data_IF_886909552768
#
_entry.id   IF_886909552768
#
_cell.length_a   1.000
_cell.length_b   1.000
_cell.length_c   1.000
_cell.angle_alpha   90.00
_cell.angle_beta   90.00
_cell.angle_gamma   90.00
#
_symmetry.space_group_name_H-M   'P 1'
#
loop_
_entity.id
_entity.type
_entity.pdbx_description
1 polymer ?
#
# COMPACT_ATOMS: atom_id res chain seq x y z
N UNK A 1 -36.12 48.63 6.66
CA UNK A 1 -37.10 47.68 6.21
C UNK A 1 -36.32 46.60 6.56
N UNK A 2 -37.96 45.54 6.95
CA UNK A 2 -38.23 44.00 7.28
C UNK A 2 -37.41 43.53 6.27
N UNK A 3 -37.78 43.51 4.65
CA UNK A 3 -36.98 42.87 3.75
C UNK A 3 -35.42 42.55 3.55
N UNK A 4 -34.82 44.76 3.81
CA UNK A 4 -33.38 44.42 3.62
C UNK A 4 -32.93 43.25 4.35
N UNK A 5 -33.51 43.28 5.98
CA UNK A 5 -33.30 42.43 7.39
C UNK A 5 -33.05 40.94 6.73
N UNK A 6 -34.22 40.68 6.77
CA UNK A 6 -34.08 38.99 5.93
C UNK A 6 -33.51 38.70 4.39
N UNK A 7 -33.25 39.65 3.77
CA UNK A 7 -32.21 39.44 2.41
C UNK A 7 -30.53 39.22 3.08
N UNK A 8 -30.08 39.98 4.21
CA UNK A 8 -28.91 39.75 4.60
C UNK A 8 -27.56 40.63 3.79
N UNK A 9 -26.70 40.27 3.55
CA UNK A 9 -26.11 40.15 2.57
C UNK A 9 -25.54 42.12 2.22
N UNK A 10 -25.34 42.73 3.22
CA UNK A 10 -25.16 43.96 3.48
C UNK A 10 -26.69 44.76 2.44
N UNK A 11 -27.46 44.10 2.24
CA UNK A 11 -29.10 44.51 1.75
C UNK A 11 -29.61 46.08 2.63
N UNK A 12 -29.97 46.97 1.87
CA UNK A 12 -30.39 48.04 2.41
C UNK A 12 -31.37 48.92 1.92
N UNK A 13 -32.59 49.93 2.94
CA UNK A 13 -33.33 50.37 1.97
C UNK A 13 -32.69 52.39 2.83
N UNK A 14 -32.53 52.88 1.40
CA UNK A 14 -32.10 54.51 1.96
C UNK A 14 -33.04 55.71 2.21
N UNK A 15 -33.34 56.38 2.83
CA UNK A 15 -34.11 57.07 3.11
C UNK A 15 -35.30 57.54 2.17
N UNK A 16 -34.92 57.88 0.96
CA UNK A 16 -35.54 57.95 -0.38
C UNK A 16 -36.75 56.14 -0.73
N UNK A 17 -36.20 55.49 0.02
CA UNK A 17 -37.26 53.73 -0.34
C UNK A 17 -36.54 53.15 -1.46
N UNK A 18 -35.51 53.59 -1.64
CA UNK A 18 -34.65 52.72 -2.74
C UNK A 18 -33.79 51.59 -2.19
N UNK A 19 -34.30 50.12 -2.89
CA UNK A 19 -33.51 49.22 -2.04
C UNK A 19 -32.17 49.10 -2.96
N UNK A 20 -31.74 48.47 -2.26
CA UNK A 20 -30.13 48.14 -2.62
C UNK A 20 -29.94 46.80 -1.92
N UNK A 21 -29.58 45.60 -3.32
CA UNK A 21 -29.62 44.11 -3.15
C UNK A 21 -28.41 43.79 -2.08
N UNK A 22 -28.61 42.51 -1.98
CA UNK A 22 -27.40 41.62 -1.57
C UNK A 22 -26.48 41.63 -2.16
N UNK A 23 -25.50 41.61 -1.14
CA UNK A 23 -24.00 40.73 -1.89
C UNK A 23 -23.76 39.32 -0.48
N UNK A 24 -23.95 38.57 -1.64
CA UNK A 24 -23.01 36.88 -0.89
C UNK A 24 -22.05 36.87 -1.62
N UNK A 25 -21.05 37.15 -0.52
CA UNK A 25 -19.29 36.31 -1.51
C UNK A 25 -19.43 34.65 -1.01
N UNK A 26 -19.21 33.89 -1.66
CA UNK A 26 -19.11 32.60 -1.75
C UNK A 26 -17.30 32.23 -2.21
N UNK A 27 -16.60 31.87 -1.47
CA UNK A 27 -15.28 31.45 -1.95
C UNK A 27 -14.68 33.19 -2.21
N UNK A 28 -13.90 33.11 -3.07
CA UNK A 28 -13.67 34.32 -4.02
C UNK A 28 -14.76 35.14 -4.80
N UNK A 29 -15.96 35.42 -5.21
CA UNK A 29 -17.09 35.45 -5.78
C UNK A 29 -18.02 36.34 -4.83
N UNK A 30 -18.60 37.05 -6.02
CA UNK A 30 -19.62 37.99 -5.34
C UNK A 30 -20.89 37.48 -6.13
N UNK A 31 -22.25 37.30 -5.43
CA UNK A 31 -23.27 37.25 -5.99
C UNK A 31 -24.82 37.92 -5.45
N UNK A 32 -25.11 38.56 -6.09
CA UNK A 32 -26.22 39.22 -5.98
C UNK A 32 -27.60 39.04 -5.71
N UNK A 33 -27.77 37.55 -5.57
CA UNK A 33 -29.32 37.22 -5.52
C UNK A 33 -28.90 35.91 -4.76
N UNK A 34 -29.82 35.33 -3.94
CA UNK A 34 -29.94 34.21 -3.35
C UNK A 34 -29.75 33.20 -4.00
N UNK A 35 -30.52 33.51 -5.10
CA UNK A 35 -30.53 31.82 -6.30
C UNK A 35 -28.95 31.70 -6.71
N UNK A 36 -28.20 32.40 -7.46
CA UNK A 36 -27.14 32.02 -7.62
C UNK A 36 -26.12 32.20 -6.60
N UNK A 37 -26.22 32.44 -5.41
CA UNK A 37 -25.01 32.16 -3.98
C UNK A 37 -25.37 30.77 -3.79
N UNK A 38 -27.20 30.12 -3.83
CA UNK A 38 -27.23 28.77 -3.58
C UNK A 38 -26.62 27.89 -4.48
N UNK A 39 -26.84 28.42 -6.25
CA UNK A 39 -26.82 27.57 -6.83
C UNK A 39 -24.87 27.48 -6.98
N UNK A 40 -24.04 28.52 -6.49
CA UNK A 40 -22.93 28.61 -6.46
C UNK A 40 -22.21 27.78 -5.31
N UNK A 41 -22.59 27.67 -3.90
CA UNK A 41 -22.78 26.84 -3.17
C UNK A 41 -23.37 25.27 -3.42
N UNK A 42 -23.98 25.50 -4.34
CA UNK A 42 -24.53 23.82 -4.55
C UNK A 42 -22.93 22.88 -5.82
N UNK A 43 -22.83 23.98 -6.78
CA UNK A 43 -21.95 23.77 -7.38
C UNK A 43 -20.37 23.76 -6.99
N UNK A 44 -19.84 24.22 -5.39
CA UNK A 44 -18.46 23.88 -5.07
C UNK A 44 -18.95 22.79 -4.31
N UNK A 45 -19.77 22.16 -3.66
CA UNK A 45 -20.26 21.25 -2.36
C UNK A 45 -20.03 20.11 -3.49
N UNK A 46 -20.69 20.20 -4.96
CA UNK A 46 -20.65 19.31 -5.84
C UNK A 46 -19.41 18.94 -5.84
N UNK A 47 -18.56 19.56 -6.33
CA UNK A 47 -17.13 19.51 -6.79
C UNK A 47 -16.27 18.88 -5.53
N UNK A 48 -16.41 19.43 -4.83
CA UNK A 48 -15.58 19.41 -3.47
C UNK A 48 -15.85 17.61 -2.96
N UNK A 49 -17.32 17.33 -3.07
CA UNK A 49 -18.01 15.90 -3.05
C UNK A 49 -17.10 14.85 -3.73
N UNK A 50 -16.99 15.40 -4.84
CA UNK A 50 -16.59 14.54 -5.92
C UNK A 50 -15.01 14.42 -6.06
N UNK A 51 -14.73 14.96 -5.18
CA UNK A 51 -12.68 15.00 -4.65
C UNK A 51 -12.87 13.97 -3.12
N UNK A 52 -13.60 13.63 -2.69
CA UNK A 52 -13.51 13.38 -1.59
C UNK A 52 -13.47 11.56 -1.10
N UNK A 53 -12.99 11.35 -0.40
CA UNK A 53 -13.15 9.95 -0.39
C UNK A 53 -14.62 9.28 0.23
N UNK A 54 -15.02 9.35 -0.31
CA UNK A 54 -16.39 8.52 -0.16
C UNK A 54 -16.82 7.09 0.46
N UNK A 55 -18.09 6.96 0.87
CA UNK A 55 -18.17 5.61 1.08
C UNK A 55 -19.76 5.52 0.22
N UNK A 56 -18.74 4.09 -0.88
CA UNK A 56 -20.16 3.39 -1.62
C UNK A 56 -20.71 2.46 -0.97
N UNK A 57 -22.10 3.08 -0.55
CA UNK A 57 -23.14 1.89 0.44
C UNK A 57 -23.50 0.66 -0.65
N UNK A 58 -23.12 0.59 -1.74
CA UNK A 58 -23.30 -0.47 -2.60
C UNK A 58 -22.19 -1.59 -2.34
N UNK A 59 -21.36 -0.93 -2.38
CA UNK A 59 -19.97 -2.49 -2.44
C UNK A 59 -19.41 -2.50 -0.41
N UNK A 60 -19.96 -1.70 -0.26
CA UNK A 60 -20.30 -1.51 1.36
C UNK A 60 -19.12 -0.83 2.24
N UNK A 61 -17.95 -0.46 1.60
CA UNK A 61 -16.53 0.52 1.57
C UNK A 61 -16.37 1.99 1.16
N UNK A 62 -15.35 2.47 1.74
CA UNK A 62 -14.65 3.40 1.19
C UNK A 62 -14.42 3.42 0.02
N UNK A 63 -14.47 3.77 -1.03
CA UNK A 63 -13.81 3.86 -2.70
C UNK A 63 -12.89 4.83 -2.56
N UNK A 64 -11.65 5.13 -3.22
CA UNK A 64 -10.48 5.67 -3.57
C UNK A 64 -10.59 5.53 -5.64
N UNK A 65 -11.67 5.45 -5.83
CA UNK A 65 -11.46 5.64 -7.38
C UNK A 65 -11.96 7.54 -7.99
N UNK A 66 -11.29 7.50 -8.71
CA UNK A 66 -11.47 8.74 -8.94
C UNK A 66 -11.80 9.10 -10.58
N UNK A 67 -11.83 10.85 -10.83
CA UNK A 67 -11.99 10.91 -12.71
C UNK A 67 -13.14 10.27 -13.08
N UNK A 68 -13.27 10.67 -14.17
CA UNK A 68 -14.23 10.32 -15.15
C UNK A 68 -14.24 8.91 -15.39
N UNK A 69 -13.57 8.17 -15.43
CA UNK A 69 -13.45 6.75 -15.76
C UNK A 69 -13.98 5.94 -14.81
N UNK A 70 -14.02 6.35 -13.37
CA UNK A 70 -13.46 6.02 -11.76
C UNK A 70 -12.32 4.80 -12.26
N UNK A 71 -11.23 5.52 -12.36
CA UNK A 71 -10.03 4.69 -11.80
C UNK A 71 -9.77 4.42 -10.43
N UNK A 72 -9.18 3.66 -10.43
CA UNK A 72 -8.57 3.50 -9.11
C UNK A 72 -7.58 4.28 -9.04
N UNK A 73 -7.27 5.28 -7.58
CA UNK A 73 -6.34 6.23 -7.40
C UNK A 73 -5.38 5.60 -6.06
N UNK A 74 -4.31 6.62 -6.30
CA UNK A 74 -3.27 6.48 -5.06
C UNK A 74 -3.75 7.20 -3.78
N UNK A 75 -3.30 6.63 -2.72
CA UNK A 75 -3.65 7.18 -1.61
C UNK A 75 -2.55 7.80 -0.74
N UNK A 76 -1.69 8.83 -0.88
CA UNK A 76 -0.76 9.23 -0.42
C UNK A 76 -0.44 9.95 1.06
N UNK A 77 0.61 10.55 1.70
CA UNK A 77 0.60 11.04 3.04
C UNK A 77 -0.12 10.28 4.44
N UNK A 78 -0.48 8.55 3.79
CA UNK A 78 -0.71 8.18 5.14
C UNK A 78 0.29 7.35 6.08
N UNK A 79 0.32 7.91 7.57
CA UNK A 79 1.08 7.63 8.66
C UNK A 79 0.98 6.54 9.00
N UNK A 80 2.26 6.01 9.16
CA UNK A 80 2.82 4.66 9.69
C UNK A 80 2.03 4.10 10.43
N UNK A 81 1.04 3.21 10.28
CA UNK A 81 0.16 2.05 10.96
C UNK A 81 0.86 1.61 12.25
N UNK A 82 0.16 1.01 13.17
CA UNK A 82 0.27 0.19 14.41
C UNK A 82 0.61 -0.73 13.80
N UNK A 83 1.80 -2.26 13.93
CA UNK A 83 1.77 -3.33 13.68
C UNK A 83 1.91 -3.93 14.73
N UNK A 84 0.62 -4.64 15.09
CA UNK A 84 0.33 -5.58 16.41
C UNK A 84 -0.87 -6.37 15.95
N UNK A 85 -1.24 -7.75 16.57
CA UNK A 85 -2.06 -8.26 16.39
C UNK A 85 -3.80 -8.08 16.41
N UNK A 86 -3.92 -7.11 16.73
CA UNK A 86 -5.13 -6.22 16.99
C UNK A 86 -5.29 -5.29 16.43
N UNK A 87 -4.24 -4.78 15.58
CA UNK A 87 -4.35 -3.33 14.68
C UNK A 87 -5.60 -3.50 13.77
N UNK A 88 -6.15 -2.29 13.38
CA UNK A 88 -6.76 -2.68 11.90
C UNK A 88 -6.80 -0.99 11.55
N UNK A 89 -5.29 -0.69 11.84
CA UNK A 89 -4.84 0.37 11.41
C UNK A 89 -4.59 0.23 9.22
N UNK A 90 -4.12 1.02 8.54
CA UNK A 90 -3.78 0.92 7.00
C UNK A 90 -2.32 1.26 7.74
N UNK A 91 -1.87 0.02 6.31
CA UNK A 91 -0.04 0.33 6.65
C UNK A 91 0.35 0.68 4.99
N UNK A 92 1.50 1.74 5.04
CA UNK A 92 1.72 2.05 4.08
C UNK A 92 3.28 1.62 3.26
N UNK A 93 3.29 2.07 2.16
CA UNK A 93 4.42 1.74 1.77
C UNK A 93 5.91 1.63 2.08
N UNK A 94 6.10 2.32 2.93
CA UNK A 94 7.18 1.83 3.78
C UNK A 94 7.91 0.99 4.62
N UNK A 95 6.81 0.81 5.89
CA UNK A 95 6.41 -0.25 6.32
C UNK A 95 6.63 -1.35 5.43
N UNK A 96 5.53 -1.99 4.54
CA UNK A 96 5.77 -3.28 3.53
C UNK A 96 7.25 -2.85 2.85
N UNK A 97 8.14 -2.07 2.73
CA UNK A 97 9.20 -2.51 2.00
C UNK A 97 10.44 -2.93 3.44
N UNK A 98 9.96 -2.16 4.63
CA UNK A 98 10.63 -2.35 5.62
C UNK A 98 10.85 -4.17 6.01
N UNK A 99 9.69 -5.23 5.63
CA UNK A 99 9.04 -6.36 5.94
C UNK A 99 10.10 -7.00 4.73
N UNK A 100 9.87 -6.28 3.71
CA UNK A 100 10.50 -6.69 2.38
C UNK A 100 11.98 -6.74 2.50
N UNK A 101 12.94 -6.13 3.16
CA UNK A 101 14.03 -5.64 2.95
C UNK A 101 14.83 -6.39 3.62
N UNK A 102 14.18 -6.89 5.11
CA UNK A 102 14.45 -8.20 6.46
C UNK A 102 14.23 -9.26 5.65
N UNK A 103 13.57 -9.72 5.01
CA UNK A 103 12.84 -10.91 4.10
C UNK A 103 14.53 -11.23 3.06
N UNK A 104 14.33 -10.47 1.97
CA UNK A 104 15.69 -10.47 1.50
C UNK A 104 17.19 -10.57 2.14
N UNK A 105 17.11 -9.78 3.44
CA UNK A 105 18.55 -9.90 4.06
C UNK A 105 18.77 -11.50 4.55
N UNK A 106 17.35 -11.62 4.92
CA UNK A 106 17.33 -13.25 5.96
C UNK A 106 17.54 -14.48 4.64
N UNK A 107 17.06 -14.44 3.63
CA UNK A 107 17.21 -15.07 2.61
C UNK A 107 19.19 -15.04 1.94
N UNK A 108 19.87 -13.78 2.04
CA UNK A 108 20.74 -14.02 1.51
C UNK A 108 20.69 -14.01 0.14
N UNK A 109 21.93 -14.69 -0.52
CA UNK A 109 22.23 -15.00 -1.67
C UNK A 109 22.14 -14.07 -2.95
N UNK A 110 22.20 -12.57 -2.76
CA UNK A 110 21.77 -11.77 -3.53
C UNK A 110 20.22 -11.45 -3.80
N UNK A 111 19.54 -12.06 -3.21
CA UNK A 111 18.33 -11.66 -3.11
C UNK A 111 18.03 -10.14 -2.64
N UNK A 112 17.47 -9.13 -3.33
CA UNK A 112 17.01 -7.65 -3.19
C UNK A 112 15.93 -7.33 -3.23
N UNK A 113 15.33 -6.10 -2.96
CA UNK A 113 14.11 -5.40 -3.27
C UNK A 113 14.54 -4.20 -4.35
N UNK A 114 14.01 -4.75 -5.21
CA UNK A 114 13.54 -3.47 -6.93
C UNK A 114 13.08 -2.58 -6.31
N UNK A 115 13.51 -1.20 -7.36
CA UNK A 115 12.72 -0.17 -7.23
C UNK A 115 11.19 -0.07 -7.45
N UNK A 116 10.31 -0.95 -8.26
CA UNK A 116 9.14 -1.48 -8.53
C UNK A 116 8.29 -2.17 -6.99
N UNK A 117 9.10 -2.66 -6.47
CA UNK A 117 9.23 -3.12 -5.31
C UNK A 117 8.79 -4.50 -5.66
N UNK A 118 9.20 -5.06 -6.77
CA UNK A 118 9.36 -6.37 -6.62
C UNK A 118 10.41 -7.03 -5.88
N UNK A 119 10.57 -8.33 -5.58
CA UNK A 119 11.98 -8.89 -5.27
C UNK A 119 12.67 -9.92 -5.67
N UNK A 120 13.95 -9.98 -6.44
CA UNK A 120 14.73 -10.37 -7.15
C UNK A 120 15.13 -11.83 -6.17
N UNK A 121 15.37 -12.92 -6.76
CA UNK A 121 15.40 -14.25 -6.01
C UNK A 121 16.44 -14.56 -5.43
N UNK A 122 16.94 -14.74 -4.24
CA UNK A 122 18.38 -15.21 -4.28
C UNK A 122 18.63 -16.09 -5.35
N UNK A 123 20.09 -16.67 -5.17
CA UNK A 123 20.91 -17.34 -6.07
C UNK A 123 21.90 -18.18 -4.89
N UNK A 124 21.97 -19.47 -4.75
CA UNK A 124 22.59 -20.22 -4.06
C UNK A 124 23.06 -21.46 -5.00
N UNK A 125 24.78 -21.13 -5.04
CA UNK A 125 25.34 -22.04 -5.72
C UNK A 125 25.75 -23.56 -5.30
N UNK A 126 25.69 -24.85 -5.39
CA UNK A 126 25.79 -26.14 -4.64
C UNK A 126 26.17 -26.81 -5.46
N UNK A 127 27.82 -27.25 -5.67
CA UNK A 127 28.23 -28.17 -6.55
C UNK A 127 28.14 -28.00 -8.24
N UNK A 128 29.00 -26.33 -8.36
CA UNK A 128 28.44 -25.05 -8.95
C UNK A 128 27.20 -25.67 -10.05
N UNK A 129 25.76 -25.81 -9.71
CA UNK A 129 24.33 -25.19 -9.85
C UNK A 129 23.64 -24.28 -9.17
N UNK A 130 23.17 -23.66 -9.59
CA UNK A 130 22.33 -22.56 -9.06
C UNK A 130 20.93 -22.74 -8.62
N UNK A 131 20.79 -22.57 -7.56
CA UNK A 131 19.11 -22.63 -7.12
C UNK A 131 18.82 -21.56 -6.38
N UNK A 132 17.84 -21.08 -6.85
CA UNK A 132 16.49 -19.68 -6.43
C UNK A 132 15.90 -20.07 -5.00
N UNK A 133 15.68 -20.54 -4.48
CA UNK A 133 15.34 -20.92 -3.21
C UNK A 133 15.79 -21.90 -2.68
N UNK A 134 15.42 -21.26 -0.80
CA UNK A 134 16.12 -22.05 0.29
C UNK A 134 16.11 -24.12 0.25
N UNK A 135 15.15 -24.04 -0.20
CA UNK A 135 14.78 -25.67 -0.43
C UNK A 135 15.28 -26.19 -1.59
N UNK A 136 15.26 -26.16 -2.91
CA UNK A 136 16.15 -26.96 -3.33
C UNK A 136 17.88 -26.76 -3.63
N UNK A 137 18.24 -25.90 -2.07
CA UNK A 137 19.66 -25.40 -2.16
C UNK A 137 20.00 -26.25 -0.93
N UNK A 138 19.21 -26.59 -0.24
CA UNK A 138 19.86 -27.61 1.11
C UNK A 138 19.16 -29.14 0.35
N UNK A 139 18.34 -29.55 -0.74
CA UNK A 139 18.05 -30.71 -1.02
C UNK A 139 19.39 -31.01 -1.75
N UNK A 140 20.08 -30.49 -2.51
CA UNK A 140 21.51 -30.27 -3.73
C UNK A 140 22.61 -30.60 -2.77
N UNK A 141 22.21 -29.86 -1.13
CA UNK A 141 23.28 -30.47 0.12
C UNK A 141 23.51 -31.35 0.27
N UNK A 142 22.03 -32.17 0.28
CA UNK A 142 21.76 -33.69 1.28
C UNK A 142 22.15 -34.31 0.47
N UNK A 143 21.49 -34.17 -1.19
CA UNK A 143 22.20 -35.47 -1.86
C UNK A 143 23.83 -35.41 -2.63
N UNK A 144 24.29 -33.85 -2.49
CA UNK A 144 25.61 -34.18 -2.64
C UNK A 144 26.52 -34.70 -1.30
N UNK A 145 25.91 -34.31 -0.45
CA UNK A 145 26.41 -35.49 0.86
C UNK A 145 25.99 -37.08 0.85
N UNK A 146 25.38 -37.49 0.95
CA UNK A 146 24.72 -38.82 -0.05
C UNK A 146 25.46 -39.20 -0.90
N UNK A 147 26.25 -38.64 -1.87
CA UNK A 147 26.98 -39.11 -2.89
C UNK A 147 28.57 -38.86 -1.92
N UNK A 148 29.12 -38.30 -0.99
CA UNK A 148 29.82 -38.12 -0.71
C UNK A 148 30.92 -39.42 0.32
N UNK A 149 32.29 -39.33 -0.31
CA UNK A 149 32.79 -40.70 0.23
C UNK A 149 33.17 -40.19 2.42
N UNK A 150 31.98 -41.10 3.52
CA UNK A 150 32.05 -40.41 4.39
C UNK A 150 33.00 -41.28 5.17
N UNK A 151 33.20 -41.02 6.22
CA UNK A 151 34.12 -41.87 7.38
C UNK A 151 33.25 -42.35 8.28
N UNK A 152 32.88 -44.17 8.03
CA UNK A 152 32.44 -44.65 8.83
C UNK A 152 33.08 -45.30 9.79
N UNK A 153 33.04 -44.81 11.52
CA UNK A 153 33.56 -45.08 12.72
C UNK A 153 33.22 -46.82 12.83
N UNK A 154 32.31 -47.26 12.39
CA UNK A 154 31.89 -48.79 12.52
C UNK A 154 32.54 -49.79 11.57
N UNK A 155 32.88 -48.88 10.80
CA UNK A 155 34.09 -50.14 9.54
C UNK A 155 35.20 -50.04 9.75
N UNK A 156 35.33 -51.52 10.86
CA UNK A 156 36.36 -52.20 11.14
C UNK A 156 36.72 -52.08 12.74
N UNK A 157 38.29 -52.33 12.83
CA UNK A 157 39.21 -51.77 14.00
C UNK A 157 39.35 -50.61 14.40
N UNK A 158 39.36 -49.91 13.53
CA UNK A 158 39.85 -48.65 13.34
C UNK A 158 39.09 -47.77 12.76
N UNK A 159 37.76 -47.26 12.03
CA UNK A 159 37.03 -47.12 11.16
C UNK A 159 37.53 -47.08 9.72
N UNK A 160 36.85 -46.30 8.69
CA UNK A 160 37.22 -46.78 7.24
C UNK A 160 36.65 -45.27 6.27
N UNK A 161 36.99 -44.71 5.57
CA UNK A 161 35.95 -44.49 4.51
C UNK A 161 34.79 -45.18 3.93
N UNK A 162 33.64 -45.23 3.83
CA UNK A 162 32.59 -45.96 3.41
C UNK A 162 32.07 -45.95 2.33
N UNK A 163 31.46 -46.31 0.74
CA UNK A 163 31.56 -45.71 -0.68
C UNK A 163 30.30 -46.06 -0.24
N UNK A 164 29.59 -46.63 0.75
CA UNK A 164 28.22 -47.13 0.72
C UNK A 164 27.77 -45.69 0.88
N UNK A 165 26.57 -45.41 -0.19
CA UNK A 165 25.97 -44.27 -0.51
C UNK A 165 24.14 -44.54 -0.05
N UNK A 166 23.92 -43.28 -0.04
CA UNK A 166 22.73 -43.33 0.39
C UNK A 166 21.96 -43.33 1.74
N UNK A 167 20.54 -43.26 2.22
CA UNK A 167 19.93 -43.78 3.45
C UNK A 167 20.11 -45.56 3.38
N UNK A 168 20.18 -46.07 2.52
CA UNK A 168 20.00 -47.67 2.64
C UNK A 168 21.87 -48.54 2.77
N UNK A 169 22.75 -46.98 2.68
CA UNK A 169 23.74 -47.75 2.71
C UNK A 169 24.51 -48.73 1.53
N UNK A 170 23.85 -48.83 0.48
CA UNK A 170 24.22 -49.55 -0.41
C UNK A 170 25.49 -49.12 -0.83
N UNK A 171 26.40 -50.33 -1.42
CA UNK A 171 27.81 -49.64 -2.10
C UNK A 171 27.49 -49.64 -3.64
#
# INVERSE_FOLDING_TARGET
>A
SNIATYFGGNASVNTDGVFTGPTYKIGETNYYNVGDALAAINSSFSTSLGDALLWDATAGKFSAKHGTNGDASVITDVADGEISDSSSDAVNGSQLHGVSSYVVDALGGGAEVNADGTITAPTYTIANADYDNVGDALNAIDTTLDDALLWDADAGENGAFSAAHGKDKTA
#
